data_IF_320010157368
#
_entry.id   IF_320010157368
#
_cell.length_a   1.000
_cell.length_b   1.000
_cell.length_c   1.000
_cell.angle_alpha   90.00
_cell.angle_beta   90.00
_cell.angle_gamma   90.00
#
_symmetry.space_group_name_H-M   'P 1'
#
loop_
_entity.id
_entity.type
_entity.pdbx_description
1 polymer ?
#
# COMPACT_ATOMS: atom_id res chain seq x y z
N UNK A 1 22.88 3.02 8.77
CA UNK A 1 23.17 1.99 7.81
C UNK A 1 23.74 0.06 7.90
N UNK A 2 22.50 -0.44 7.23
CA UNK A 2 22.70 -1.85 7.10
C UNK A 2 22.94 -2.51 6.01
N UNK A 3 23.95 -2.68 5.98
CA UNK A 3 24.22 -3.27 4.17
C UNK A 3 23.86 -5.05 4.72
N UNK A 4 22.98 -5.34 3.98
CA UNK A 4 22.98 -6.34 3.58
C UNK A 4 23.68 -7.46 2.58
N UNK A 5 24.88 -8.00 2.56
CA UNK A 5 25.56 -8.72 1.97
C UNK A 5 25.67 -9.68 1.67
N UNK A 6 24.55 -10.22 0.54
CA UNK A 6 24.75 -12.04 0.10
C UNK A 6 25.97 -11.96 -0.62
N UNK A 7 26.66 -13.03 0.24
CA UNK A 7 27.78 -14.08 -0.16
C UNK A 7 26.78 -15.21 -0.10
N UNK A 8 26.93 -15.82 -1.61
CA UNK A 8 26.42 -17.29 -1.82
C UNK A 8 26.83 -18.17 -1.24
N UNK A 9 26.07 -19.46 -1.07
CA UNK A 9 26.21 -21.38 -1.22
C UNK A 9 25.08 -22.11 -0.90
N UNK A 10 24.95 -22.70 -1.81
CA UNK A 10 24.35 -23.94 -1.75
C UNK A 10 23.53 -25.07 -0.89
N UNK A 11 22.10 -25.25 -1.57
CA UNK A 11 21.62 -26.44 -1.18
C UNK A 11 21.96 -27.63 0.30
N UNK A 12 21.41 -27.56 1.58
CA UNK A 12 20.51 -29.06 1.23
C UNK A 12 20.21 -28.85 2.46
N UNK A 13 18.72 -29.96 2.65
CA UNK A 13 17.88 -30.02 3.42
C UNK A 13 17.56 -30.16 5.02
N UNK A 14 16.69 -28.91 5.95
CA UNK A 14 16.31 -29.09 6.78
C UNK A 14 17.04 -27.45 7.38
N UNK A 15 15.98 -27.19 8.53
CA UNK A 15 16.33 -25.92 8.98
C UNK A 15 16.33 -24.47 9.12
N UNK A 16 15.57 -23.49 8.50
CA UNK A 16 15.06 -22.44 8.56
C UNK A 16 14.58 -21.85 10.33
N UNK A 17 15.50 -21.67 11.10
CA UNK A 17 15.16 -21.59 12.46
C UNK A 17 16.60 -20.31 12.29
N UNK A 18 15.82 -19.08 12.62
CA UNK A 18 15.10 -18.39 13.42
C UNK A 18 15.41 -16.73 12.88
N UNK A 19 14.13 -15.78 12.96
CA UNK A 19 13.97 -14.90 13.17
C UNK A 19 12.89 -14.75 14.44
N UNK A 20 13.57 -14.08 15.74
CA UNK A 20 12.83 -14.30 16.86
C UNK A 20 11.67 -13.05 17.03
N UNK A 21 10.42 -13.64 16.56
CA UNK A 21 8.62 -13.90 17.59
C UNK A 21 8.15 -15.02 16.87
N UNK A 22 7.34 -15.46 18.03
CA UNK A 22 6.51 -16.67 17.45
C UNK A 22 5.16 -16.22 16.85
N UNK A 23 5.41 -16.40 15.62
CA UNK A 23 4.10 -16.20 14.45
C UNK A 23 4.42 -17.33 13.78
N UNK A 24 3.83 -17.84 13.42
CA UNK A 24 3.35 -18.37 11.70
C UNK A 24 2.50 -17.55 11.57
N UNK A 25 3.03 -17.20 10.23
CA UNK A 25 2.43 -16.48 9.35
C UNK A 25 1.45 -17.00 8.74
N UNK A 26 0.26 -16.92 8.77
CA UNK A 26 -0.60 -17.73 8.26
C UNK A 26 -1.70 -17.08 7.64
N UNK A 27 -2.28 -17.47 6.76
CA UNK A 27 -3.11 -16.40 5.44
C UNK A 27 -4.53 -16.91 6.52
N UNK A 28 -5.14 -15.63 6.24
CA UNK A 28 -6.33 -15.19 7.01
C UNK A 28 -7.43 -15.94 6.80
N UNK A 29 -7.31 -16.43 5.35
CA UNK A 29 -8.45 -16.29 4.50
C UNK A 29 -8.78 -18.40 5.16
N UNK A 30 -7.45 -19.23 4.56
CA UNK A 30 -7.67 -20.92 5.31
C UNK A 30 -6.59 -21.38 6.28
N UNK A 31 -6.40 -19.84 7.27
CA UNK A 31 -5.05 -20.84 8.39
C UNK A 31 -4.02 -21.51 8.00
N UNK A 32 -3.53 -21.43 6.69
CA UNK A 32 -2.42 -22.33 5.76
C UNK A 32 -1.21 -21.63 6.71
N UNK A 33 -0.20 -21.95 6.94
CA UNK A 33 1.16 -21.40 6.54
C UNK A 33 1.65 -20.98 5.46
N UNK A 34 2.01 -19.53 5.46
CA UNK A 34 2.46 -18.51 4.58
C UNK A 34 3.72 -18.69 4.27
N UNK A 35 4.45 -19.07 2.85
CA UNK A 35 5.77 -19.04 2.52
C UNK A 35 6.33 -17.37 1.82
N UNK A 36 6.59 -16.65 2.70
CA UNK A 36 6.76 -15.89 1.72
C UNK A 36 7.53 -16.08 0.31
N UNK A 37 8.44 -16.87 0.53
CA UNK A 37 8.96 -16.77 -1.24
C UNK A 37 8.30 -17.11 -2.46
N UNK A 38 7.20 -17.73 -1.55
CA UNK A 38 5.56 -18.20 -2.65
C UNK A 38 5.06 -16.75 -2.94
N UNK A 39 5.07 -15.49 -2.54
CA UNK A 39 4.23 -14.74 -2.11
C UNK A 39 4.72 -13.33 -3.63
N UNK A 40 3.69 -13.39 -4.92
CA UNK A 40 4.24 -12.78 -6.23
C UNK A 40 3.13 -11.46 -6.23
N UNK A 41 3.33 -10.55 -6.39
CA UNK A 41 3.04 -9.22 -7.14
C UNK A 41 1.98 -9.78 -8.24
N UNK A 42 0.38 -9.25 -8.28
CA UNK A 42 -0.72 -10.01 -9.43
C UNK A 42 -0.39 -8.23 -10.27
N UNK A 43 0.37 -8.55 -11.27
CA UNK A 43 0.55 -7.40 -12.19
C UNK A 43 -1.40 -7.26 -12.70
N UNK A 44 -1.96 -7.79 -13.14
CA UNK A 44 -2.73 -7.92 -13.89
C UNK A 44 -4.16 -7.38 -12.63
N UNK A 45 -4.32 -7.54 -11.38
CA UNK A 45 -4.93 -7.12 -10.66
C UNK A 45 -4.32 -5.47 -9.83
N UNK A 46 -3.14 -5.46 -10.45
CA UNK A 46 -2.52 -3.75 -10.17
C UNK A 46 -3.43 -2.98 -11.41
N UNK A 47 -3.17 -3.32 -12.32
CA UNK A 47 -3.67 -2.66 -13.49
C UNK A 47 -4.95 -2.64 -13.95
N UNK A 48 -5.93 -3.34 -13.04
CA UNK A 48 -7.22 -3.47 -12.94
C UNK A 48 -7.98 -2.52 -11.84
N UNK A 49 -6.77 -2.89 -10.86
CA UNK A 49 -7.18 -1.51 -9.69
C UNK A 49 -7.01 -0.33 -10.40
N UNK A 50 -5.95 0.10 -10.65
CA UNK A 50 -5.14 1.75 -10.62
C UNK A 50 -6.11 1.91 -12.19
N UNK A 51 -6.45 1.24 -13.17
CA UNK A 51 -7.46 1.51 -14.16
C UNK A 51 -9.02 1.72 -13.80
N UNK A 52 -9.42 1.07 -12.55
CA UNK A 52 -10.60 1.45 -12.56
C UNK A 52 -11.34 2.79 -11.86
N UNK A 53 -11.90 3.32 -12.51
CA UNK A 53 -12.88 4.22 -12.83
C UNK A 53 -13.82 4.67 -10.94
N UNK A 54 -12.96 6.29 -10.59
CA UNK A 54 -13.11 6.21 -8.69
C UNK A 54 -13.78 7.84 -8.95
N UNK A 55 -14.82 8.14 -8.17
CA UNK A 55 -15.35 9.46 -7.79
C UNK A 55 -14.13 9.90 -6.88
N UNK A 56 -14.09 11.57 -6.87
CA UNK A 56 -13.57 12.23 -6.13
C UNK A 56 -14.32 12.19 -4.32
N UNK A 57 -13.65 11.43 -3.33
CA UNK A 57 -13.74 11.98 -1.89
C UNK A 57 -14.56 12.92 -1.77
N UNK A 58 -14.51 14.19 -2.43
CA UNK A 58 -15.07 15.38 -2.19
C UNK A 58 -16.36 15.32 -2.94
N UNK A 59 -16.90 14.07 -3.96
CA UNK A 59 -18.21 14.31 -4.53
C UNK A 59 -19.17 14.83 -4.23
N UNK A 60 -19.47 14.48 -2.99
CA UNK A 60 -20.83 14.70 -2.12
C UNK A 60 -20.95 16.18 -2.38
N UNK A 61 -19.27 16.93 -1.57
CA UNK A 61 -19.65 19.05 -1.52
C UNK A 61 -19.31 19.59 -2.92
N UNK A 62 -19.65 18.56 -4.34
CA UNK A 62 -20.03 19.33 -5.86
C UNK A 62 -18.48 19.32 -6.40
N UNK A 63 -17.55 18.19 -5.77
CA UNK A 63 -15.92 18.06 -7.14
C UNK A 63 -16.70 17.32 -8.26
N UNK A 64 -16.95 17.58 -8.85
CA UNK A 64 -17.46 16.57 -9.80
C UNK A 64 -16.39 15.82 -10.65
N UNK A 65 -15.29 15.42 -9.82
CA UNK A 65 -13.55 15.21 -10.78
C UNK A 65 -14.50 13.19 -10.47
N UNK A 66 -13.71 12.68 -11.84
CA UNK A 66 -14.24 11.07 -11.85
C UNK A 66 -13.55 11.07 -13.28
N UNK A 67 -12.30 9.82 -12.84
CA UNK A 67 -11.33 9.30 -13.49
C UNK A 67 -10.66 8.13 -13.14
N UNK A 68 -10.06 7.58 -13.85
CA UNK A 68 -8.96 6.06 -13.28
C UNK A 68 -8.28 6.63 -11.67
N UNK A 69 -7.99 5.39 -10.81
CA UNK A 69 -7.52 5.84 -9.65
C UNK A 69 -6.34 6.03 -9.76
N UNK A 70 -5.57 5.68 -10.55
CA UNK A 70 -4.30 6.62 -10.55
C UNK A 70 -4.14 8.13 -10.90
N UNK A 71 -5.31 8.56 -11.69
CA UNK A 71 -4.75 10.24 -11.56
C UNK A 71 -5.68 10.65 -10.12
N UNK A 72 -6.27 10.12 -9.63
CA UNK A 72 -6.87 10.30 -8.47
C UNK A 72 -6.02 11.16 -7.17
N UNK A 73 -4.46 10.92 -7.34
CA UNK A 73 -3.83 11.37 -6.44
C UNK A 73 -3.55 12.67 -6.81
N UNK A 74 -3.36 13.09 -8.30
CA UNK A 74 -2.79 14.22 -8.65
C UNK A 74 -3.96 15.26 -8.54
N UNK A 75 -5.07 14.87 -8.36
CA UNK A 75 -6.32 15.21 -8.11
C UNK A 75 -6.52 15.63 -6.94
N UNK A 76 -6.59 14.73 -5.96
CA UNK A 76 -6.71 15.03 -4.35
C UNK A 76 -6.11 16.66 -4.11
N UNK A 77 -4.39 16.45 -4.64
CA UNK A 77 -2.97 17.55 -4.20
C UNK A 77 -3.70 18.60 -4.68
N UNK A 78 -5.02 18.52 -6.14
CA UNK A 78 -5.33 20.06 -6.92
C UNK A 78 -6.67 20.37 -5.87
N UNK A 79 -7.42 19.65 -5.27
CA UNK A 79 -8.98 19.45 -5.33
C UNK A 79 -9.02 20.31 -4.24
N UNK A 80 -10.03 21.52 -5.07
CA UNK A 80 -10.37 22.75 -4.24
C UNK A 80 -10.98 22.30 -2.63
N UNK A 81 -11.44 21.19 -2.26
CA UNK A 81 -12.46 20.47 -1.71
C UNK A 81 -11.23 19.96 -0.29
N UNK A 82 -9.89 19.38 -1.23
CA UNK A 82 -9.06 18.82 0.04
C UNK A 82 -8.29 19.32 0.46
N UNK A 83 -7.85 20.85 -0.02
CA UNK A 83 -7.02 21.77 0.47
C UNK A 83 -7.58 22.63 0.93
N UNK A 84 -8.43 22.87 1.85
CA UNK A 84 -9.39 23.71 2.97
C UNK A 84 -7.90 23.95 3.90
N UNK A 85 -7.24 25.04 3.52
CA UNK A 85 -5.93 25.41 4.68
C UNK A 85 -6.91 26.21 5.78
N UNK A 86 -5.97 25.39 6.84
CA UNK A 86 -6.73 26.14 8.46
C UNK A 86 -6.74 27.60 7.81
N UNK A 87 -7.99 28.14 8.15
CA UNK A 87 -8.55 29.64 8.46
C UNK A 87 -7.27 30.67 9.17
N UNK A 88 -7.22 29.93 10.72
CA UNK A 88 -6.74 30.17 11.88
C UNK A 88 -4.95 30.58 11.79
N UNK A 89 -4.84 30.46 10.47
CA UNK A 89 -2.74 29.93 10.44
C UNK A 89 -2.55 29.32 11.38
N UNK A 90 -2.97 27.72 12.06
CA UNK A 90 -2.28 26.46 12.89
C UNK A 90 -2.05 26.25 12.16
N UNK A 91 -0.80 26.20 12.59
CA UNK A 91 0.49 25.45 12.22
C UNK A 91 0.50 24.12 12.12
N UNK A 92 -1.14 24.19 12.79
CA UNK A 92 -1.48 22.17 12.47
C UNK A 92 -1.13 21.17 11.49
N UNK A 93 0.04 20.83 10.86
CA UNK A 93 -0.37 19.52 9.37
C UNK A 93 -2.04 19.26 10.15
N UNK A 94 -1.89 18.81 8.86
CA UNK A 94 -3.46 17.62 9.02
C UNK A 94 -2.80 16.50 9.50
N UNK A 95 -3.54 15.66 9.86
CA UNK A 95 -3.13 14.15 10.93
C UNK A 95 -2.61 13.16 9.68
N UNK A 96 -1.39 12.50 9.41
CA UNK A 96 -1.12 11.40 8.75
C UNK A 96 -1.80 10.28 8.94
#
# INVERSE_FOLDING_TARGET
MINCFLGGSKNRSSKSSLCSSEGVFTCPEDNLPLDYAKIYPDPDAEVAIMGSVVYCIHYKEGCKWSDELRKLQGHLNMCKFDAIPCTNHCGANPPI
#
